data_IF_844828934907
#
_entry.id   IF_844828934907
#
_cell.length_a   1.000
_cell.length_b   1.000
_cell.length_c   1.000
_cell.angle_alpha   90.00
_cell.angle_beta   90.00
_cell.angle_gamma   90.00
#
_symmetry.space_group_name_H-M   'P 1'
#
loop_
_entity.id
_entity.type
_entity.pdbx_description
1 polymer ?
#
# COMPACT_ATOMS: atom_id res chain seq x y z
N UNK A 1 14.39 8.34 9.32
CA UNK A 1 13.53 6.65 9.16
C UNK A 1 13.35 6.14 8.04
N UNK A 2 13.57 4.40 7.69
CA UNK A 2 13.61 3.99 6.94
C UNK A 2 12.19 2.93 7.08
N UNK A 3 11.22 3.32 6.04
CA UNK A 3 9.69 3.06 5.65
C UNK A 3 9.56 2.71 4.54
N UNK A 4 8.71 1.49 4.29
CA UNK A 4 8.08 1.32 3.28
C UNK A 4 6.81 0.58 3.62
N UNK A 5 5.68 1.08 3.05
CA UNK A 5 4.56 0.69 3.45
C UNK A 5 3.94 -0.25 1.87
N UNK A 6 3.22 -0.82 2.08
CA UNK A 6 2.57 -1.88 0.73
C UNK A 6 1.17 -2.41 0.50
N UNK A 7 0.28 -2.18 0.57
CA UNK A 7 -1.04 -2.24 0.23
C UNK A 7 -1.42 -2.62 -0.96
N UNK A 8 -1.60 -3.63 -1.10
CA UNK A 8 -2.47 -4.76 -2.46
C UNK A 8 -3.51 -4.12 -3.00
N UNK A 9 -4.60 -3.54 -1.98
CA UNK A 9 -5.79 -2.92 -2.37
C UNK A 9 -6.81 -3.14 -0.78
N UNK A 10 -6.50 -2.97 -0.03
CA UNK A 10 -7.45 -3.28 0.87
C UNK A 10 -7.12 -2.32 2.19
N UNK A 11 -8.52 -2.03 2.69
CA UNK A 11 -8.57 -0.64 3.45
C UNK A 11 -8.91 -1.08 4.81
N UNK A 12 -8.11 -1.88 4.85
CA UNK A 12 -7.99 -2.27 6.18
C UNK A 12 -7.06 -2.63 6.84
N UNK A 13 -5.84 -2.47 5.76
CA UNK A 13 -4.47 -2.47 5.93
C UNK A 13 -3.93 -0.96 6.55
N UNK A 14 -4.97 0.08 6.13
CA UNK A 14 -5.07 1.60 6.37
C UNK A 14 -5.18 2.05 8.07
N UNK A 15 -5.05 3.22 8.67
CA UNK A 15 -4.74 3.17 9.79
C UNK A 15 -6.01 4.33 10.22
N UNK A 16 -7.04 3.33 9.52
CA UNK A 16 -8.78 3.90 9.56
C UNK A 16 -9.14 3.18 9.55
N UNK A 17 -10.45 2.61 10.43
CA UNK A 17 -11.97 1.73 9.91
C UNK A 17 -13.07 2.17 9.36
N UNK A 18 -13.08 2.89 8.36
CA UNK A 18 -13.72 3.68 7.50
C UNK A 18 -13.76 3.61 6.06
N UNK A 19 -12.49 2.50 5.86
CA UNK A 19 -12.29 2.49 4.35
C UNK A 19 -13.57 1.17 4.00
N UNK A 20 -13.19 0.96 2.91
CA UNK A 20 -14.38 0.26 1.85
C UNK A 20 -13.56 -0.90 1.22
N UNK A 21 -13.03 -2.02 1.05
CA UNK A 21 -12.48 -2.99 0.17
C UNK A 21 -13.67 -3.56 -0.59
N UNK A 22 -13.27 -3.19 -2.28
CA UNK A 22 -13.74 -4.13 -3.39
C UNK A 22 -13.18 -4.72 -4.06
N UNK A 23 -13.67 -6.11 -4.50
CA UNK A 23 -12.99 -7.04 -5.34
C UNK A 23 -13.46 -7.02 -6.38
N UNK A 24 -12.37 -7.22 -7.49
CA UNK A 24 -12.75 -7.33 -8.89
C UNK A 24 -11.24 -7.03 -9.90
N UNK A 25 -10.89 -7.69 -10.73
CA UNK A 25 -9.64 -7.38 -11.73
C UNK A 25 -10.33 -6.32 -12.36
N UNK A 26 -11.62 -6.29 -12.75
CA UNK A 26 -11.74 -4.70 -13.73
C UNK A 26 -10.87 -3.58 -13.02
N UNK A 27 -10.71 -3.58 -11.45
CA UNK A 27 -10.82 -2.25 -10.37
C UNK A 27 -9.23 -2.30 -10.53
N UNK A 28 -8.33 -3.69 -10.28
CA UNK A 28 -6.84 -3.81 -9.80
C UNK A 28 -6.47 -5.35 -10.38
N UNK A 29 -4.94 -5.21 -10.82
CA UNK A 29 -4.51 -6.15 -10.72
C UNK A 29 -4.11 -7.00 -9.48
N UNK A 30 -4.11 -6.55 -8.72
CA UNK A 30 -4.32 -7.19 -7.41
C UNK A 30 -5.41 -8.13 -7.40
N UNK A 31 -6.87 -7.98 -7.84
CA UNK A 31 -8.01 -8.01 -7.52
C UNK A 31 -8.74 -7.66 -6.67
N UNK A 32 -8.14 -6.62 -5.85
CA UNK A 32 -8.87 -5.96 -4.27
C UNK A 32 -8.41 -4.56 -4.91
N UNK A 33 -9.43 -3.39 -4.54
CA UNK A 33 -9.21 -2.40 -4.44
C UNK A 33 -9.60 -1.56 -3.85
N UNK A 34 -9.57 -0.21 -2.82
CA UNK A 34 -10.17 0.45 -1.85
C UNK A 34 -10.77 1.79 -2.05
N UNK A 35 -11.41 2.40 -1.29
CA UNK A 35 -11.71 4.09 -1.18
C UNK A 35 -12.05 3.99 0.49
N UNK A 36 -11.92 5.26 0.66
CA UNK A 36 -11.75 5.97 1.91
C UNK A 36 -12.45 6.79 2.36
N UNK A 37 -13.28 7.19 2.76
CA UNK A 37 -14.19 8.51 2.75
C UNK A 37 -13.62 9.71 3.75
N UNK A 38 -13.05 9.13 5.34
CA UNK A 38 -12.35 9.80 6.10
C UNK A 38 -11.11 10.78 5.84
N UNK A 39 -11.85 11.95 5.61
CA UNK A 39 -10.61 12.78 5.59
C UNK A 39 -9.06 12.97 6.63
N UNK A 40 -8.60 13.58 6.27
CA UNK A 40 -7.08 13.27 7.15
C UNK A 40 -6.75 12.14 7.54
N UNK A 41 -7.10 11.39 6.84
CA UNK A 41 -6.74 9.33 7.11
C UNK A 41 -6.16 9.30 5.86
N UNK A 42 -5.37 7.98 6.82
CA UNK A 42 -4.84 7.00 5.86
C UNK A 42 -3.56 6.24 6.38
N UNK A 43 -2.08 6.46 6.19
CA UNK A 43 -1.15 5.74 6.72
C UNK A 43 -0.48 6.82 8.07
N UNK A 44 -0.72 6.26 9.00
CA UNK A 44 0.32 6.53 10.31
C UNK A 44 1.38 6.40 10.22
N UNK A 45 2.54 6.91 10.32
CA UNK A 45 3.77 6.79 10.44
C UNK A 45 4.38 7.11 11.81
N UNK A 46 5.65 6.69 12.25
CA UNK A 46 6.18 6.17 14.04
C UNK A 46 6.60 7.91 13.76
N UNK A 47 7.39 8.84 12.54
CA UNK A 47 8.08 10.20 13.08
C UNK A 47 7.60 10.97 11.32
N UNK A 48 7.52 11.67 11.67
CA UNK A 48 7.05 12.71 10.28
C UNK A 48 8.36 12.47 9.10
N UNK A 49 7.98 12.50 7.96
CA UNK A 49 8.48 12.17 6.81
C UNK A 49 9.19 13.23 5.96
N UNK A 50 10.04 13.59 5.81
CA UNK A 50 10.90 14.68 5.14
C UNK A 50 10.60 14.81 4.03
N UNK A 51 10.63 13.60 3.58
CA UNK A 51 11.08 13.09 1.84
C UNK A 51 9.72 11.38 1.93
N UNK A 52 9.15 11.59 0.72
CA UNK A 52 8.20 10.17 0.09
C UNK A 52 8.09 9.76 -0.94
N UNK A 53 8.08 8.60 -1.36
CA UNK A 53 7.82 8.71 -2.61
C UNK A 53 6.59 8.24 -2.30
N UNK A 54 5.42 7.78 -3.31
CA UNK A 54 4.01 7.29 -3.71
C UNK A 54 4.25 6.49 -5.17
N UNK A 55 3.53 5.18 -5.29
CA UNK A 55 3.33 4.55 -6.57
C UNK A 55 1.82 4.05 -6.38
N UNK A 56 0.98 3.94 -6.61
CA UNK A 56 -0.37 3.42 -6.85
C UNK A 56 -1.08 3.44 -8.37
N UNK A 57 -2.16 2.34 -8.00
CA UNK A 57 -2.84 2.20 -8.98
C UNK A 57 -4.22 3.15 -9.04
N UNK A 58 -4.80 3.86 -9.93
CA UNK A 58 -6.19 4.74 -9.47
C UNK A 58 -7.13 4.08 -10.76
N UNK A 59 -8.19 3.53 -10.09
CA UNK A 59 -9.68 3.05 -11.28
C UNK A 59 -10.73 3.93 -11.01
N UNK A 60 -11.14 5.02 -12.11
CA UNK A 60 -11.69 5.92 -11.83
C UNK A 60 -13.27 5.36 -12.20
N UNK A 61 -14.25 5.03 -11.78
CA UNK A 61 -15.40 5.05 -11.92
C UNK A 61 -16.22 5.95 -12.97
N UNK A 62 -16.51 6.07 -13.95
CA UNK A 62 -17.09 6.94 -14.91
C UNK A 62 -19.02 7.37 -13.75
N UNK A 63 -19.07 8.40 -13.87
CA UNK A 63 -20.03 8.79 -12.52
C UNK A 63 -21.24 8.57 -13.54
N UNK A 64 -22.12 8.41 -12.28
CA UNK A 64 -23.34 7.88 -12.19
C UNK A 64 -24.82 8.43 -11.41
N UNK A 65 -25.83 9.49 -12.39
CA UNK A 65 -26.00 9.92 -11.09
C UNK A 65 -25.51 11.62 -10.70
N UNK A 66 -25.65 11.60 -9.53
CA UNK A 66 -24.88 12.76 -9.20
C UNK A 66 -23.90 13.14 -8.11
N UNK A 67 -22.96 11.96 -7.93
CA UNK A 67 -21.44 11.70 -6.95
C UNK A 67 -20.72 12.07 -7.87
N UNK A 68 -19.92 13.54 -7.32
CA UNK A 68 -18.32 13.45 -8.21
C UNK A 68 -17.56 12.30 -7.53
N UNK A 69 -16.47 12.75 -8.43
CA UNK A 69 -15.00 12.04 -8.29
C UNK A 69 -14.55 12.88 -7.23
N UNK A 70 -14.04 13.17 -6.18
CA UNK A 70 -13.33 13.70 -5.60
C UNK A 70 -12.51 12.50 -4.33
N UNK A 71 -10.86 12.70 -5.05
CA UNK A 71 -9.37 11.74 -4.30
C UNK A 71 -8.33 13.05 -4.32
N UNK A 72 -7.92 12.78 -2.90
CA UNK A 72 -6.37 13.14 -2.97
C UNK A 72 -5.44 12.26 -1.98
N UNK A 73 -4.10 12.56 -1.89
CA UNK A 73 -2.74 11.69 -1.52
C UNK A 73 -2.42 12.73 -1.13
N UNK A 74 -2.02 13.01 -0.41
CA UNK A 74 -0.96 13.93 0.30
C UNK A 74 -0.38 14.10 2.02
N UNK A 75 0.23 14.96 2.31
CA UNK A 75 0.70 14.79 3.26
C UNK A 75 0.37 16.52 4.44
N UNK A 76 0.36 16.44 5.63
CA UNK A 76 0.03 17.90 5.90
C UNK A 76 -1.00 18.72 6.08
N UNK A 77 -0.87 20.09 5.75
CA UNK A 77 -1.78 21.14 4.83
C UNK A 77 -1.80 21.16 3.26
N UNK A 78 -3.29 20.55 2.71
CA UNK A 78 -2.59 20.48 1.39
C UNK A 78 -1.20 20.33 0.62
N UNK A 79 -0.66 19.33 0.79
CA UNK A 79 1.06 19.12 0.67
C UNK A 79 0.56 17.61 -0.55
N UNK A 80 0.38 17.66 -2.27
CA UNK A 80 -0.07 16.55 -2.66
C UNK A 80 -1.12 16.76 -4.19
N UNK A 81 -1.66 15.49 -4.36
CA UNK A 81 -2.29 15.90 -5.18
C UNK A 81 -3.94 15.56 -5.17
N UNK A 82 -4.51 16.44 -6.19
CA UNK A 82 -6.22 16.27 -5.39
C UNK A 82 -6.95 16.13 -7.27
N UNK A 83 -7.93 14.48 -7.61
CA UNK A 83 -8.27 14.66 -8.53
C UNK A 83 -9.61 14.76 -7.93
N UNK A 84 -10.65 15.37 -9.43
CA UNK A 84 -11.94 15.71 -8.78
C UNK A 84 -12.79 16.42 -9.74
N UNK A 85 -14.09 15.87 -10.00
CA UNK A 85 -14.97 16.29 -11.55
C UNK A 85 -15.89 15.13 -11.39
N UNK A 86 -16.96 15.45 -11.98
CA UNK A 86 -18.00 14.50 -12.73
C UNK A 86 -17.86 14.28 -14.54
N UNK A 87 -18.25 15.12 -15.28
CA UNK A 87 -18.16 14.28 -16.13
C UNK A 87 -16.68 14.71 -16.88
N UNK A 88 -15.80 15.82 -16.62
CA UNK A 88 -14.60 16.13 -16.84
C UNK A 88 -14.00 15.87 -15.68
N UNK A 89 -13.14 15.48 -16.01
CA UNK A 89 -11.86 15.09 -14.11
C UNK A 89 -10.89 16.41 -14.52
N UNK A 90 -10.16 16.82 -13.18
CA UNK A 90 -9.18 17.97 -12.78
C UNK A 90 -8.21 17.47 -12.10
N UNK A 91 -7.17 17.61 -12.33
CA UNK A 91 -5.98 17.22 -11.24
C UNK A 91 -5.29 18.43 -11.05
N UNK A 92 -4.72 18.33 -9.46
CA UNK A 92 -4.48 19.40 -9.19
C UNK A 92 -3.01 19.27 -8.60
N UNK A 93 -2.33 19.87 -8.04
CA UNK A 93 -1.31 19.76 -7.20
C UNK A 93 -0.87 21.06 -6.08
N UNK A 94 -0.53 21.08 -5.25
CA UNK A 94 -0.06 22.09 -3.89
C UNK A 94 0.72 21.40 -2.94
N UNK A 95 1.23 22.56 -2.60
CA UNK A 95 2.16 22.89 -1.34
C UNK A 95 1.33 23.49 -0.54
N UNK A 96 1.04 23.49 0.29
CA UNK A 96 -0.09 24.22 1.00
C UNK A 96 -1.06 24.78 0.20
N UNK A 97 -1.13 26.19 0.33
CA UNK A 97 -2.24 27.15 -0.63
C UNK A 97 -2.26 27.61 -1.57
N UNK A 98 -0.50 27.19 -1.82
CA UNK A 98 0.23 27.40 -3.46
C UNK A 98 -0.38 26.12 -4.73
N UNK A 99 -1.23 26.79 -5.23
CA UNK A 99 -1.17 25.89 -6.32
C UNK A 99 -0.18 25.89 -7.58
N UNK A 100 0.58 24.60 -7.52
CA UNK A 100 1.89 24.08 -8.45
C UNK A 100 1.88 23.80 -10.15
N UNK A 101 0.28 23.13 -10.30
CA UNK A 101 -0.16 22.83 -11.19
C UNK A 101 -1.95 23.09 -11.06
N UNK A 102 -2.47 23.28 -11.90
CA UNK A 102 -4.06 22.41 -12.56
C UNK A 102 -4.23 22.01 -13.71
N UNK A 103 -4.68 21.23 -13.80
CA UNK A 103 -5.02 20.36 -15.59
C UNK A 103 -6.21 20.13 -15.53
N UNK A 104 -7.51 20.81 -16.79
CA UNK A 104 -8.52 20.12 -16.91
C UNK A 104 -8.63 19.36 -18.13
N UNK A 105 -9.73 17.88 -18.68
CA UNK A 105 -9.62 17.92 -19.52
C UNK A 105 -8.57 16.46 -20.13
N UNK A 106 -7.96 16.09 -18.65
CA UNK A 106 -7.47 14.83 -18.72
C UNK A 106 -7.76 13.33 -19.00
N UNK A 107 -8.95 13.20 -19.88
CA UNK A 107 -9.57 12.30 -19.81
C UNK A 107 -8.82 10.95 -20.90
N UNK A 108 -7.62 11.31 -21.67
CA UNK A 108 -6.49 10.56 -22.32
C UNK A 108 -5.52 9.97 -21.54
N UNK A 109 -5.38 10.72 -20.15
CA UNK A 109 -4.08 10.64 -19.75
C UNK A 109 -4.45 9.80 -18.13
N UNK A 110 -6.04 10.36 -18.06
CA UNK A 110 -6.90 9.74 -16.28
C UNK A 110 -7.93 8.63 -17.21
N UNK A 111 -8.27 7.98 -17.75
CA UNK A 111 -9.50 7.85 -18.02
C UNK A 111 -10.45 7.06 -17.18
N UNK A 112 -11.67 7.14 -17.38
CA UNK A 112 -12.69 6.43 -16.25
C UNK A 112 -12.26 5.46 -16.65
N UNK A 113 -13.16 4.52 -16.21
CA UNK A 113 -13.21 2.86 -16.15
C UNK A 113 -12.07 2.05 -16.90
N UNK A 114 -10.83 2.38 -16.45
CA UNK A 114 -9.58 1.83 -16.92
C UNK A 114 -8.61 2.25 -15.72
N UNK A 115 -7.57 1.58 -15.52
CA UNK A 115 -6.25 1.92 -14.44
C UNK A 115 -5.58 2.47 -14.86
N UNK A 116 -5.06 3.58 -13.77
CA UNK A 116 -4.07 4.54 -14.21
C UNK A 116 -3.33 4.57 -13.29
N UNK A 117 -1.54 4.49 -13.79
CA UNK A 117 -0.52 4.27 -12.04
C UNK A 117 0.02 5.82 -12.50
N UNK A 118 -0.49 6.13 -11.00
CA UNK A 118 0.52 7.33 -10.59
C UNK A 118 1.95 7.28 -9.87
N UNK A 119 2.58 7.88 -9.84
CA UNK A 119 4.06 8.09 -9.03
C UNK A 119 3.79 9.16 -8.78
N UNK A 120 4.38 9.60 -7.09
CA UNK A 120 4.21 10.81 -6.85
C UNK A 120 5.62 10.65 -6.00
N UNK A 121 6.36 11.90 -5.94
CA UNK A 121 7.42 12.32 -4.86
C UNK A 121 7.12 13.90 -4.18
N UNK A 122 7.14 13.45 -2.76
CA UNK A 122 7.05 14.93 -2.19
C UNK A 122 8.50 15.02 -0.94
N UNK A 123 9.18 16.24 -1.65
CA UNK A 123 10.18 15.79 -0.42
C UNK A 123 9.83 17.27 0.07
N UNK A 124 9.59 17.38 1.82
CA UNK A 124 9.65 18.82 2.65
C UNK A 124 10.94 19.51 2.19
N UNK A 125 10.93 21.10 1.72
CA UNK A 125 12.19 21.59 2.17
C UNK A 125 11.14 23.34 2.21
N UNK A 126 12.00 24.06 3.82
CA UNK A 126 12.23 25.62 3.60
C UNK A 126 13.36 25.69 2.40
N UNK A 127 13.08 27.36 2.75
CA UNK A 127 14.18 28.02 1.26
C UNK A 127 14.57 27.21 0.20
N UNK A 128 13.06 27.07 -0.52
CA UNK A 128 13.20 26.33 -1.93
C UNK A 128 14.39 25.33 -2.17
N UNK A 129 13.91 24.03 -1.14
CA UNK A 129 14.67 22.93 -1.69
C UNK A 129 13.80 21.92 -1.44
N UNK A 130 12.26 22.22 -1.55
CA UNK A 130 11.10 21.26 -1.47
C UNK A 130 10.76 20.93 -3.13
N UNK A 131 10.37 19.55 -3.08
CA UNK A 131 9.82 18.82 -4.46
C UNK A 131 8.25 18.53 -4.49
N UNK A 132 8.15 18.43 -5.43
CA UNK A 132 6.55 17.64 -5.95
C UNK A 132 6.81 17.33 -7.49
N UNK A 133 6.73 16.15 -7.34
CA UNK A 133 7.15 15.67 -8.73
C UNK A 133 5.97 14.81 -8.63
N UNK A 134 4.92 14.40 -10.17
CA UNK A 134 3.78 13.91 -10.40
C UNK A 134 4.32 13.70 -11.86
N UNK A 135 4.20 12.13 -11.90
CA UNK A 135 3.39 11.31 -13.12
C UNK A 135 2.46 10.35 -13.04
N UNK A 136 1.83 10.39 -14.21
CA UNK A 136 0.56 9.19 -14.73
C UNK A 136 0.56 8.70 -15.84
N UNK A 137 0.72 7.76 -15.78
CA UNK A 137 0.88 6.85 -17.12
C UNK A 137 1.80 7.49 -17.95
N UNK A 138 2.90 7.44 -17.59
CA UNK A 138 3.99 7.81 -17.87
C UNK A 138 3.63 9.06 -18.89
N UNK A 139 2.81 9.94 -17.98
CA UNK A 139 2.87 11.76 -18.51
C UNK A 139 3.19 12.13 -17.26
N UNK A 140 4.32 13.39 -17.24
CA UNK A 140 4.64 13.79 -16.46
C UNK A 140 3.68 15.50 -15.92
N UNK A 141 3.11 15.52 -14.89
CA UNK A 141 1.71 16.34 -15.06
C UNK A 141 2.44 17.83 -14.20
N UNK A 142 3.70 17.56 -13.27
CA UNK A 142 4.39 18.30 -12.47
C UNK A 142 6.00 17.56 -12.13
N UNK A 143 6.70 18.53 -12.29
CA UNK A 143 8.13 18.28 -11.59
C UNK A 143 8.99 19.31 -11.12
N UNK A 144 8.37 20.07 -9.88
CA UNK A 144 8.38 21.56 -9.68
C UNK A 144 9.34 20.75 -8.24
N UNK A 145 10.40 21.80 -8.44
CA UNK A 145 11.54 21.56 -7.64
C UNK A 145 11.76 23.52 -7.08
N UNK A 146 13.00 22.99 -5.70
CA UNK A 146 13.00 24.45 -5.19
C UNK A 146 11.92 24.92 -4.31
N UNK A 147 10.59 24.56 -4.25
CA UNK A 147 9.72 24.36 -3.75
C UNK A 147 9.67 25.51 -2.28
N UNK A 148 8.56 26.03 -1.47
CA UNK A 148 8.45 26.06 0.02
C UNK A 148 7.22 25.12 0.31
N UNK A 149 8.27 23.96 0.83
CA UNK A 149 7.08 22.83 0.86
C UNK A 149 7.07 22.22 2.16
N UNK A 150 6.30 22.59 3.43
CA UNK A 150 5.94 22.33 4.79
C UNK A 150 4.98 22.08 5.70
N UNK A 151 5.91 20.81 6.27
CA UNK A 151 4.67 20.00 7.15
C UNK A 151 5.02 19.59 8.21
N UNK A 152 4.25 19.05 9.09
CA UNK A 152 4.73 18.37 10.50
C UNK A 152 3.88 17.32 10.66
N UNK A 153 3.38 16.88 9.89
CA UNK A 153 2.41 15.82 9.94
C UNK A 153 3.11 14.29 9.42
N UNK A 154 2.63 13.15 10.49
CA UNK A 154 3.59 12.14 10.51
C UNK A 154 2.11 10.82 9.96
N UNK A 155 0.46 11.62 8.98
CA UNK A 155 -0.16 10.95 8.56
C UNK A 155 0.38 11.39 6.56
N UNK A 156 0.50 9.85 6.13
CA UNK A 156 0.15 10.45 4.65
C UNK A 156 -1.45 10.10 4.50
N UNK A 157 -1.79 11.19 4.31
CA UNK A 157 -3.23 11.24 4.16
C UNK A 157 -4.09 10.33 2.39
N UNK A 158 -5.12 9.49 2.72
CA UNK A 158 -5.63 9.19 1.29
C UNK A 158 -7.14 8.83 1.22
N UNK A 159 -7.40 9.85 0.55
CA UNK A 159 -9.32 10.01 0.59
C UNK A 159 -9.73 9.82 -0.88
N UNK A 160 -11.03 9.19 -0.89
CA UNK A 160 -11.93 8.98 -1.91
C UNK A 160 -12.99 9.21 -1.58
N UNK A 161 -14.25 10.33 -1.62
CA UNK A 161 -15.47 10.81 -0.77
C UNK A 161 -16.23 9.59 -0.83
N UNK A 162 -16.07 8.33 -1.96
CA UNK A 162 -17.22 7.44 -2.58
C UNK A 162 -16.45 6.13 -3.59
N UNK A 163 -17.46 5.60 -3.84
CA UNK A 163 -16.72 4.09 -4.76
C UNK A 163 -16.06 4.84 -5.86
N UNK A 164 -16.18 6.04 -6.89
CA UNK A 164 -15.64 6.16 -7.93
C UNK A 164 -14.46 6.54 -7.78
N UNK A 165 -13.46 6.35 -7.00
CA UNK A 165 -12.21 6.28 -7.19
C UNK A 165 -11.79 5.30 -6.69
N UNK A 166 -11.06 4.66 -7.19
CA UNK A 166 -10.74 3.23 -6.63
C UNK A 166 -9.41 3.29 -6.48
N UNK A 167 -8.37 2.97 -5.00
CA UNK A 167 -6.73 2.98 -4.87
C UNK A 167 -6.67 1.26 -5.08
N UNK A 168 -6.06 0.75 -5.48
CA UNK A 168 -4.50 -0.49 -5.21
C UNK A 168 -3.33 -0.03 -5.92
N UNK A 169 -2.14 -1.52 -5.10
CA UNK A 169 -1.34 -1.42 -5.39
C UNK A 169 -0.54 -0.35 -5.36
N UNK A 170 -0.94 0.04 -3.91
CA UNK A 170 -0.17 1.22 -3.05
C UNK A 170 1.56 1.09 -2.98
N UNK A 171 1.61 1.54 -2.74
CA UNK A 171 3.41 1.45 -2.30
C UNK A 171 4.11 2.92 -1.37
N UNK A 172 4.03 2.94 -0.26
CA UNK A 172 4.48 3.95 0.11
C UNK A 172 6.08 4.05 0.15
N UNK A 173 6.94 4.74 0.29
CA UNK A 173 8.59 4.84 0.99
C UNK A 173 9.34 5.96 1.13
N UNK A 174 10.44 6.49 2.16
CA UNK A 174 11.15 7.16 2.33
C UNK A 174 12.14 6.82 1.09
N UNK A 175 12.40 6.28 0.59
CA UNK A 175 13.29 5.80 -0.79
C UNK A 175 12.85 5.66 -2.43
N UNK A 176 13.58 6.50 -2.95
CA UNK A 176 12.83 6.10 -4.19
C UNK A 176 12.15 4.72 -4.74
N UNK A 177 10.69 5.29 -5.38
CA UNK A 177 10.49 3.77 -6.08
C UNK A 177 10.90 3.66 -8.06
N UNK A 178 10.96 2.44 -8.26
CA UNK A 178 11.42 2.38 -9.46
C UNK A 178 9.68 2.02 -9.81
N UNK A 179 10.17 3.12 -11.10
CA UNK A 179 8.49 3.64 -11.95
C UNK A 179 7.71 1.95 -12.24
N UNK A 180 8.44 0.36 -12.04
CA UNK A 180 8.18 -0.53 -13.15
C UNK A 180 7.82 -1.25 -11.82
N UNK A 181 8.48 -1.23 -10.49
CA UNK A 181 8.06 -1.75 -9.42
C UNK A 181 6.08 -2.11 -8.74
N UNK A 182 6.04 -3.22 -8.92
CA UNK A 182 4.71 -3.47 -8.63
C UNK A 182 4.00 -4.83 -7.27
N UNK A 183 2.92 -4.35 -6.85
CA UNK A 183 2.33 -5.61 -6.10
C UNK A 183 1.91 -6.64 -6.66
N UNK A 184 2.53 -8.03 -6.49
CA UNK A 184 2.56 -9.44 -6.89
C UNK A 184 1.74 -10.02 -5.75
N UNK A 185 0.66 -10.46 -5.58
CA UNK A 185 0.43 -11.20 -4.41
C UNK A 185 0.94 -12.81 -5.03
N UNK A 186 1.40 -13.19 -3.97
CA UNK A 186 2.18 -14.80 -3.99
C UNK A 186 1.26 -16.00 -3.93
N UNK A 187 0.90 -16.45 -4.64
CA UNK A 187 0.61 -17.81 -5.39
C UNK A 187 1.02 -18.73 -3.90
N UNK A 188 0.40 -19.57 -3.38
CA UNK A 188 0.52 -20.71 -2.30
C UNK A 188 0.14 -21.71 -2.90
N UNK A 189 1.69 -22.49 -2.63
CA UNK A 189 1.38 -24.29 -2.95
C UNK A 189 1.05 -24.97 -1.48
N UNK A 190 1.44 -24.79 -1.06
CA UNK A 190 1.38 -25.42 0.49
C UNK A 190 1.51 -24.22 2.01
N UNK A 191 0.96 -24.50 3.07
CA UNK A 191 1.16 -23.97 4.35
C UNK A 191 1.58 -25.42 5.41
N UNK A 192 2.55 -24.93 5.89
CA UNK A 192 2.97 -25.31 7.45
C UNK A 192 2.88 -24.74 8.32
N UNK A 193 1.80 -25.06 9.15
CA UNK A 193 1.51 -24.79 10.91
C UNK A 193 1.57 -25.39 11.49
N UNK A 194 1.59 -25.17 12.99
CA UNK A 194 1.58 -25.97 14.65
C UNK A 194 0.18 -25.14 15.06
N UNK A 195 -0.37 -24.22 14.74
CA UNK A 195 -1.40 -23.18 14.81
C UNK A 195 -2.93 -24.43 14.52
N UNK A 196 -3.43 -23.82 15.03
CA UNK A 196 -4.92 -24.53 14.97
C UNK A 196 -5.87 -23.91 13.99
N UNK A 197 -5.79 -25.15 13.18
CA UNK A 197 -6.66 -24.32 11.78
C UNK A 197 -8.19 -24.39 11.70
N UNK A 198 -9.32 -22.86 11.78
CA UNK A 198 -10.20 -23.25 11.92
C UNK A 198 -11.19 -23.59 10.84
N UNK A 199 -10.88 -23.72 9.57
CA UNK A 199 -11.21 -24.36 8.27
C UNK A 199 -11.91 -23.43 7.40
N UNK A 200 -12.07 -22.12 7.90
CA UNK A 200 -12.17 -20.72 7.30
C UNK A 200 -11.21 -20.63 6.67
N UNK A 201 -9.76 -20.76 6.28
CA UNK A 201 -8.47 -20.23 6.08
C UNK A 201 -8.04 -18.82 7.44
N UNK A 202 -8.44 -19.30 8.50
CA UNK A 202 -7.72 -18.48 9.47
C UNK A 202 -7.47 -19.58 10.75
N UNK A 203 -6.56 -19.08 11.16
CA UNK A 203 -5.43 -19.99 12.10
C UNK A 203 -5.25 -19.17 13.48
N UNK A 204 -5.84 -19.64 14.84
CA UNK A 204 -5.17 -19.63 16.05
C UNK A 204 -4.30 -20.28 16.27
N UNK A 205 -3.40 -19.29 17.43
CA UNK A 205 -2.45 -20.00 17.93
C UNK A 205 -2.76 -19.52 19.46
N UNK A 206 -2.03 -21.18 20.35
CA UNK A 206 -2.66 -20.79 21.47
C UNK A 206 -1.60 -20.95 22.63
N UNK A 207 0.15 -20.90 21.61
CA UNK A 207 0.99 -20.99 22.38
C UNK A 207 2.49 -19.62 21.59
N UNK A 208 3.06 -19.69 22.91
CA UNK A 208 4.35 -18.78 21.90
C UNK A 208 4.51 -19.44 21.30
N UNK A 209 5.86 -19.37 20.31
CA UNK A 209 6.40 -20.11 19.21
C UNK A 209 5.73 -20.84 18.60
N UNK A 210 4.51 -20.47 18.29
CA UNK A 210 3.89 -21.23 17.21
C UNK A 210 3.90 -20.27 15.63
N UNK A 211 3.95 -21.32 14.52
CA UNK A 211 4.41 -20.43 13.39
C UNK A 211 3.32 -21.40 12.38
N UNK A 212 2.86 -20.38 11.61
CA UNK A 212 2.34 -20.66 10.07
C UNK A 212 3.23 -19.60 9.15
N UNK A 213 3.37 -20.91 8.29
CA UNK A 213 4.65 -21.10 6.64
C UNK A 213 3.89 -21.48 5.66
N UNK A 214 4.19 -20.29 4.56
CA UNK A 214 3.18 -20.57 3.39
C UNK A 214 4.60 -20.48 2.41
N UNK A 215 5.02 -21.65 1.60
CA UNK A 215 5.42 -22.13 -0.25
C UNK A 215 4.91 -21.43 -1.03
N UNK A 216 5.42 -20.42 -2.31
CA UNK A 216 4.78 -19.83 -3.17
C UNK A 216 5.15 -20.61 -4.19
N UNK A 217 4.31 -20.44 -4.93
CA UNK A 217 4.04 -21.04 -6.17
C UNK A 217 4.92 -20.02 -7.17
N UNK A 218 6.08 -20.52 -7.46
CA UNK A 218 6.92 -20.00 -8.13
C UNK A 218 6.98 -19.85 -9.48
N UNK A 219 6.40 -21.39 -10.07
CA UNK A 219 6.74 -21.58 -11.40
C UNK A 219 5.33 -20.31 -12.01
N UNK A 220 4.14 -20.50 -11.48
CA UNK A 220 3.13 -19.36 -11.89
C UNK A 220 3.94 -17.99 -11.52
N UNK A 221 4.40 -17.49 -11.00
CA UNK A 221 5.16 -16.01 -10.73
C UNK A 221 6.44 -16.15 -12.11
N UNK A 222 7.11 -16.94 -11.95
CA UNK A 222 8.11 -17.41 -13.33
C UNK A 222 7.48 -16.65 -15.01
N UNK A 223 5.96 -17.52 -14.93
CA UNK A 223 5.42 -17.58 -15.56
C UNK A 223 4.43 -16.56 -16.27
N UNK A 224 4.45 -15.86 -15.35
CA UNK A 224 3.76 -13.97 -15.26
C UNK A 224 4.82 -13.21 -15.12
N UNK A 225 5.74 -12.78 -14.57
CA UNK A 225 6.49 -12.15 -14.20
C UNK A 225 8.13 -12.18 -14.72
N UNK A 226 8.52 -13.46 -15.48
CA UNK A 226 10.06 -13.97 -15.69
C UNK A 226 10.16 -13.75 -14.39
N UNK A 227 11.49 -15.07 -14.32
CA UNK A 227 12.15 -15.76 -13.21
C UNK A 227 13.55 -14.65 -13.21
N UNK A 228 14.13 -13.62 -13.90
CA UNK A 228 15.15 -12.61 -13.36
C UNK A 228 14.59 -11.21 -12.85
N UNK A 229 12.88 -11.58 -12.79
CA UNK A 229 12.88 -10.08 -12.11
C UNK A 229 12.93 -9.63 -10.63
N UNK A 230 13.26 -8.72 -10.54
CA UNK A 230 14.10 -8.76 -8.93
C UNK A 230 12.41 -8.60 -8.14
N UNK A 231 12.94 -9.14 -6.47
CA UNK A 231 11.77 -9.37 -5.20
C UNK A 231 12.88 -7.92 -4.38
N UNK A 232 12.08 -6.72 -4.36
CA UNK A 232 12.41 -6.01 -4.12
C UNK A 232 12.54 -5.49 -2.60
N UNK A 233 10.78 -6.55 -2.17
CA UNK A 233 10.44 -6.09 -0.76
C UNK A 233 9.40 -7.70 -0.61
N UNK A 234 9.14 -8.22 0.58
CA UNK A 234 8.13 -9.14 0.94
C UNK A 234 7.27 -8.40 2.19
N UNK A 235 5.93 -8.64 1.95
CA UNK A 235 5.13 -8.11 2.90
C UNK A 235 4.35 -9.19 3.47
N UNK A 236 4.18 -9.91 4.32
CA UNK A 236 3.60 -10.47 4.72
C UNK A 236 2.35 -9.40 5.62
N UNK A 237 1.17 -10.33 5.64
CA UNK A 237 -0.14 -9.27 6.02
C UNK A 237 -1.23 -10.69 7.09
N UNK A 238 -1.72 -10.51 7.83
CA UNK A 238 -2.56 -11.09 8.69
C UNK A 238 -4.18 -10.26 8.88
N UNK A 239 -5.04 -10.92 8.02
CA UNK A 239 -6.29 -10.36 8.52
C UNK A 239 -7.74 -11.25 8.70
N UNK A 240 -8.68 -11.65 9.87
CA UNK A 240 -8.18 -10.25 10.65
C UNK A 240 -7.27 -11.30 11.59
N UNK A 241 -6.54 -9.80 12.20
CA UNK A 241 -5.64 -10.70 13.29
C UNK A 241 -5.75 -9.67 14.55
N UNK A 242 -5.97 -10.80 15.27
CA UNK A 242 -6.36 -10.10 16.93
C UNK A 242 -6.21 -11.19 17.93
N UNK A 243 -5.73 -10.55 19.44
CA UNK A 243 -5.71 -11.23 20.46
C UNK A 243 -7.11 -11.74 21.34
N UNK A 244 -6.83 -12.67 21.54
CA UNK A 244 -8.12 -13.23 22.51
C UNK A 244 -7.92 -13.43 23.82
N UNK A 245 -6.35 -12.97 24.32
CA UNK A 245 -6.03 -13.57 25.83
C UNK A 245 -4.61 -12.45 25.70
N UNK A 246 -3.94 -11.82 26.81
CA UNK A 246 -3.09 -10.55 26.98
C UNK A 246 -1.65 -11.55 26.81
N UNK A 247 -1.04 -12.87 26.78
CA UNK A 247 0.10 -13.41 26.80
C UNK A 247 0.49 -13.46 25.35
N UNK A 248 -0.83 -13.77 24.33
CA UNK A 248 -0.35 -14.00 22.76
C UNK A 248 -0.62 -12.40 21.86
N UNK A 249 0.22 -11.15 22.00
CA UNK A 249 -0.16 -10.46 21.75
C UNK A 249 0.69 -10.11 20.41
N UNK A 250 1.38 -10.55 19.82
CA UNK A 250 2.51 -10.64 19.02
C UNK A 250 2.77 -11.75 17.80
N UNK A 251 2.36 -10.64 16.52
CA UNK A 251 3.13 -11.56 15.14
C UNK A 251 4.45 -11.07 14.89
N UNK A 252 5.24 -11.85 14.49
CA UNK A 252 6.30 -11.60 14.33
C UNK A 252 6.63 -12.28 12.96
N UNK A 253 7.21 -11.31 11.98
CA UNK A 253 7.04 -11.93 10.57
C UNK A 253 8.20 -12.58 10.12
N UNK A 254 8.39 -13.98 9.72
CA UNK A 254 9.52 -14.92 9.36
C UNK A 254 9.72 -15.28 8.27
N UNK A 255 10.70 -15.86 8.01
CA UNK A 255 11.33 -16.15 6.62
C UNK A 255 11.88 -17.40 7.11
N UNK A 256 11.68 -18.54 6.53
CA UNK A 256 12.48 -19.68 6.34
C UNK A 256 13.50 -19.74 5.43
N UNK A 257 14.79 -20.40 4.96
CA UNK A 257 15.42 -20.75 3.97
C UNK A 257 16.23 -21.97 4.41
N UNK A 258 15.79 -23.12 3.88
CA UNK A 258 16.66 -24.31 4.61
C UNK A 258 16.32 -24.36 6.19
N UNK A 259 17.35 -24.83 6.92
CA UNK A 259 16.85 -24.54 8.43
C UNK A 259 17.56 -23.50 9.21
N UNK A 260 17.69 -22.35 8.47
CA UNK A 260 17.55 -21.18 8.93
C UNK A 260 16.09 -20.49 8.96
N UNK A 261 16.22 -19.41 10.18
CA UNK A 261 14.83 -18.43 10.18
C UNK A 261 15.38 -17.36 10.88
N UNK A 262 14.74 -16.47 9.51
CA UNK A 262 15.06 -14.88 9.91
C UNK A 262 13.76 -14.25 10.36
N UNK A 263 14.20 -13.80 11.46
CA UNK A 263 12.72 -12.26 12.06
C UNK A 263 12.71 -11.40 11.69
N UNK A 264 11.67 -10.74 10.86
CA UNK A 264 11.64 -9.28 10.33
C UNK A 264 10.52 -8.55 11.24
N UNK A 265 10.62 -8.12 12.02
CA UNK A 265 9.83 -7.20 13.19
C UNK A 265 8.89 -8.20 13.78
N UNK A 266 8.53 -7.69 14.80
CA UNK A 266 7.26 -7.66 15.88
C UNK A 266 6.30 -6.84 15.87
N UNK A 267 5.51 -7.38 15.71
CA UNK A 267 3.98 -6.54 15.30
C UNK A 267 3.34 -6.86 16.54
N UNK A 268 2.67 -5.96 17.04
CA UNK A 268 1.08 -6.16 18.23
C UNK A 268 0.04 -6.06 17.17
N UNK A 269 -0.57 -7.31 17.85
CA UNK A 269 -2.23 -7.35 17.40
C UNK A 269 -2.53 -6.98 18.64
N UNK A 270 -4.31 -5.81 17.88
CA UNK A 270 -4.97 -5.71 18.79
C UNK A 270 -5.85 -6.59 18.97
N UNK A 271 -7.24 -6.09 19.97
CA UNK A 271 -8.23 -7.01 20.58
C UNK A 271 -9.36 -6.63 19.63
N UNK A 272 -9.33 -5.77 18.73
CA UNK A 272 -10.56 -5.46 17.58
C UNK A 272 -10.38 -7.23 16.34
N UNK A 273 -11.46 -7.59 16.55
CA UNK A 273 -11.90 -8.73 15.42
C UNK A 273 -11.58 -8.66 14.05
N UNK A 274 -11.89 -7.18 13.88
CA UNK A 274 -11.46 -6.34 12.19
C UNK A 274 -10.14 -6.43 12.14
N UNK A 275 -9.10 -6.61 13.22
CA UNK A 275 -8.30 -5.95 12.78
C UNK A 275 -6.68 -6.56 12.35
N UNK A 276 -5.50 -6.34 11.80
CA UNK A 276 -4.39 -6.74 10.97
C UNK A 276 -3.51 -6.60 11.60
N UNK A 277 -2.06 -7.05 11.01
CA UNK A 277 -1.03 -7.08 11.33
C UNK A 277 -0.25 -6.93 9.79
N UNK A 278 0.41 -6.16 9.60
CA UNK A 278 1.85 -6.14 8.67
C UNK A 278 2.78 -6.13 8.57
N UNK A 279 4.07 -7.15 7.96
CA UNK A 279 5.21 -7.32 8.49
C UNK A 279 6.17 -6.80 7.24
N UNK A 280 5.96 -5.66 6.30
CA UNK A 280 7.11 -5.19 5.20
C UNK A 280 8.04 -5.35 5.60
N UNK A 281 9.38 -5.99 4.61
CA UNK A 281 10.59 -6.02 4.75
C UNK A 281 11.35 -5.81 3.22
N UNK A 282 12.46 -5.45 3.53
CA UNK A 282 12.79 -4.99 2.00
C UNK A 282 13.93 -6.25 1.99
N UNK A 283 14.43 -6.85 0.69
CA UNK A 283 14.74 -8.31 0.34
C UNK A 283 15.50 -7.62 -1.35
N UNK A 284 16.52 -8.62 -1.17
CA UNK A 284 17.17 -8.36 -2.80
C UNK A 284 17.53 -9.29 -3.74
N UNK A 285 16.31 -10.51 -3.32
CA UNK A 285 16.20 -11.49 -4.20
C UNK A 285 15.08 -11.55 -5.76
N UNK A 286 15.43 -12.78 -6.26
CA UNK A 286 14.54 -12.81 -7.65
C UNK A 286 13.64 -13.46 -7.43
N UNK A 287 12.64 -14.03 -8.13
CA UNK A 287 11.24 -14.69 -7.96
C UNK A 287 11.77 -16.25 -7.89
N UNK A 288 12.77 -16.28 -8.93
CA UNK A 288 13.30 -18.05 -8.83
C UNK A 288 13.75 -17.83 -7.07
N UNK A 289 14.78 -17.55 -6.68
CA UNK A 289 14.81 -17.66 -4.87
C UNK A 289 13.99 -17.60 -4.38
N UNK A 290 12.74 -17.24 -4.21
CA UNK A 290 11.66 -18.01 -3.80
C UNK A 290 11.19 -19.24 -3.52
N UNK A 291 11.98 -20.59 -4.22
CA UNK A 291 11.49 -21.54 -4.02
C UNK A 291 12.29 -22.46 -3.27
N UNK A 292 12.77 -21.75 -2.67
CA UNK A 292 13.89 -22.31 -1.10
C UNK A 292 13.32 -21.69 -0.21
N UNK A 293 12.36 -20.50 0.08
CA UNK A 293 12.16 -19.93 0.61
C UNK A 293 10.57 -20.05 1.39
N UNK A 294 9.98 -20.08 2.64
CA UNK A 294 8.72 -20.28 3.13
C UNK A 294 8.64 -18.79 4.05
N UNK A 295 7.38 -17.94 3.76
CA UNK A 295 7.24 -16.92 4.24
C UNK A 295 6.05 -17.42 5.39
N UNK A 296 6.11 -16.48 6.55
CA UNK A 296 4.38 -16.13 7.17
C UNK A 296 5.06 -15.32 8.99
N UNK A 297 4.13 -16.02 9.82
CA UNK A 297 4.62 -15.63 11.16
C UNK A 297 4.71 -16.17 12.07
N UNK A 298 5.54 -16.06 13.20
CA UNK A 298 5.42 -16.22 14.73
C UNK A 298 4.56 -15.81 15.77
N UNK A 299 3.96 -16.36 16.20
CA UNK A 299 2.96 -16.07 17.17
C UNK A 299 4.15 -15.87 18.71
N UNK A 300 3.64 -14.93 19.20
CA UNK A 300 4.79 -13.94 20.43
C UNK A 300 3.94 -13.48 21.36
N UNK A 301 4.91 -13.58 22.48
CA UNK A 301 4.06 -12.42 24.03
C UNK A 301 4.10 -11.32 23.55
#
# INVERSE_FOLDING_TARGET
>A
MSFKYINPGYAELLSTSRGTTVTGEQYSRTGVSFWQPSKERGVELSEVPTEFYGKFDLYILGVEGRDDVDFSLGIGYQNGIYLSGYRSLTISGYAGTNSLFYKSDIAEIIPMYAMSTVWLHIKQGNENNGILHVIVNDHEFCNKRDINLSYDSRTIKIFSDNNRALISNLILSDAPIDPREQIALLPITATQTNMTDCGDGSYEATAAGQELLQTVDVSSLISQYGGNSRVVSIAPFAKPAYRTAEGLCALTAIEKSGGIITEHGRHIAGQDTAGYVMGAYDTSLRIAELAERQFGWRAGT
#
